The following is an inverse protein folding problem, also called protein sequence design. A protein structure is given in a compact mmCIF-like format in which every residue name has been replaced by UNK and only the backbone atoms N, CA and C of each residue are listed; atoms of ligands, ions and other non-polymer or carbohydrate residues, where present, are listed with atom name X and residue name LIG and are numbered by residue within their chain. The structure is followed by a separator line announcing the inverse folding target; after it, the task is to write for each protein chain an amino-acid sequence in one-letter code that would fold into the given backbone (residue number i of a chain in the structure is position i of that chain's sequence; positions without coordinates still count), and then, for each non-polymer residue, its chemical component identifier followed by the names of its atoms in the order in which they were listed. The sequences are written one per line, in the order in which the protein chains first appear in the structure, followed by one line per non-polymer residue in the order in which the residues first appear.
data_IF_505486385430
#
_entry.id   IF_505486385430
#
_cell.length_a   1.000
_cell.length_b   1.000
_cell.length_c   1.000
_cell.angle_alpha   90.00
_cell.angle_beta   90.00
_cell.angle_gamma   90.00
#
_symmetry.space_group_name_H-M   'P 1'
#
loop_
_entity.id
_entity.type
_entity.pdbx_description
1 polymer ?
#
# COMPACT_ATOMS: atom_id res chain seq x y z
N UNK A 1 -40.86 -24.26 -14.34
CA UNK A 1 -40.89 -25.82 -13.95
C UNK A 1 -39.15 -25.91 -15.28
N UNK A 2 -39.13 -25.19 -15.82
CA UNK A 2 -37.45 -24.91 -16.43
C UNK A 2 -36.93 -24.07 -15.40
N UNK A 3 -37.42 -22.93 -15.50
CA UNK A 3 -36.92 -22.14 -14.41
C UNK A 3 -36.18 -22.90 -12.95
N UNK A 4 -36.95 -23.69 -12.42
CA UNK A 4 -36.44 -24.49 -11.41
C UNK A 4 -35.40 -24.80 -11.26
N UNK A 5 -35.20 -25.66 -12.62
CA UNK A 5 -34.57 -27.02 -13.31
C UNK A 5 -32.93 -25.96 -13.59
N UNK A 6 -33.57 -25.17 -14.08
CA UNK A 6 -31.87 -24.30 -14.00
C UNK A 6 -31.16 -22.92 -12.91
N UNK A 7 -32.11 -22.76 -11.71
CA UNK A 7 -31.61 -22.95 -10.06
C UNK A 7 -31.41 -24.09 -9.41
N UNK A 8 -31.71 -24.97 -9.84
CA UNK A 8 -31.11 -26.00 -9.04
C UNK A 8 -29.75 -26.84 -9.49
N UNK A 9 -29.73 -26.69 -11.19
CA UNK A 9 -28.09 -26.90 -11.88
C UNK A 9 -27.12 -25.55 -11.30
N UNK A 10 -27.49 -24.46 -11.47
CA UNK A 10 -27.15 -23.48 -10.54
C UNK A 10 -26.33 -23.40 -9.40
N UNK A 11 -27.56 -24.56 -8.44
CA UNK A 11 -27.44 -24.67 -7.06
C UNK A 11 -25.65 -25.66 -7.03
N UNK A 12 -25.24 -25.43 -7.53
CA UNK A 12 -23.83 -26.37 -7.05
C UNK A 12 -23.06 -24.92 -6.11
N UNK A 13 -23.17 -25.70 -4.50
CA UNK A 13 -22.40 -24.80 -3.66
C UNK A 13 -20.97 -25.06 -3.99
N UNK A 14 -19.92 -24.24 -4.65
CA UNK A 14 -18.60 -24.79 -4.52
C UNK A 14 -17.90 -25.28 -3.29
N UNK A 15 -17.59 -26.00 -3.48
CA UNK A 15 -16.79 -26.99 -2.32
C UNK A 15 -15.77 -25.86 -1.33
N UNK A 16 -15.90 -26.23 -0.46
CA UNK A 16 -15.05 -25.30 0.52
C UNK A 16 -13.92 -24.96 0.02
N UNK A 17 -13.16 -26.02 -0.93
CA UNK A 17 -12.15 -25.61 -1.25
C UNK A 17 -11.98 -24.90 -2.05
N UNK A 18 -12.44 -24.50 -2.67
CA UNK A 18 -13.01 -23.82 -3.95
C UNK A 18 -13.02 -22.10 -3.08
N UNK A 19 -13.74 -21.93 -2.21
CA UNK A 19 -13.85 -20.63 -1.25
C UNK A 19 -11.86 -20.29 -0.67
N UNK A 20 -10.91 -21.15 -0.42
CA UNK A 20 -10.00 -20.78 -0.33
C UNK A 20 -9.52 -19.88 -1.20
N UNK A 21 -8.53 -18.66 -1.18
CA UNK A 21 -7.69 -18.30 -1.55
C UNK A 21 -6.81 -18.99 -2.26
N UNK A 22 -6.67 -19.07 -3.51
CA UNK A 22 -6.12 -19.74 -4.15
C UNK A 22 -4.35 -19.28 -4.56
N UNK A 23 -3.07 -19.77 -4.74
CA UNK A 23 -2.15 -19.26 -4.77
C UNK A 23 -1.90 -18.14 -5.67
N UNK A 24 -2.64 -17.41 -6.40
CA UNK A 24 -2.74 -16.58 -7.18
C UNK A 24 -3.24 -15.18 -6.30
N UNK A 25 -4.48 -15.53 -5.73
CA UNK A 25 -5.18 -14.80 -4.27
C UNK A 25 -4.20 -13.99 -3.34
N UNK A 26 -3.30 -15.00 -2.84
CA UNK A 26 -2.51 -14.52 -1.93
C UNK A 26 -0.99 -13.65 -2.70
N UNK A 27 -0.71 -13.60 -3.92
CA UNK A 27 0.40 -13.33 -4.62
C UNK A 27 -0.23 -12.02 -4.90
N UNK A 28 -1.70 -11.85 -5.34
CA UNK A 28 -1.81 -10.29 -5.77
C UNK A 28 -2.25 -9.82 -4.41
N UNK A 29 -2.72 -10.23 -3.19
CA UNK A 29 -2.75 -9.88 -2.11
C UNK A 29 -1.14 -9.18 -1.77
N UNK A 30 -0.12 -9.82 -1.48
CA UNK A 30 1.43 -9.67 -1.05
C UNK A 30 1.76 -8.02 -2.11
N UNK A 31 1.42 -8.64 -3.18
CA UNK A 31 1.61 -7.42 -4.53
C UNK A 31 1.29 -5.97 -3.75
N UNK A 32 0.06 -6.06 -3.97
CA UNK A 32 -0.58 -4.77 -3.22
C UNK A 32 -0.29 -4.07 -2.33
N UNK A 33 0.40 -5.13 -1.02
CA UNK A 33 0.71 -4.44 -0.05
C UNK A 33 2.06 -4.19 -0.19
N UNK A 34 3.01 -4.45 -0.82
CA UNK A 34 4.62 -4.21 -1.67
C UNK A 34 4.22 -2.78 -1.95
N UNK A 35 2.70 -2.81 -3.02
CA UNK A 35 3.00 -1.40 -3.61
C UNK A 35 2.52 -0.14 -2.89
N UNK A 36 2.02 -0.35 -1.88
CA UNK A 36 1.85 0.48 -0.77
C UNK A 36 2.72 1.22 -0.41
N UNK A 37 3.46 -0.27 0.23
CA UNK A 37 5.06 0.16 1.36
C UNK A 37 6.13 0.75 0.26
N UNK A 38 6.27 0.41 -1.05
CA UNK A 38 6.82 1.55 -1.79
C UNK A 38 6.36 2.56 -2.22
N UNK A 39 5.04 3.39 -2.42
CA UNK A 39 4.64 4.62 -2.81
C UNK A 39 4.57 5.17 -1.50
N UNK A 40 4.40 4.41 -0.02
CA UNK A 40 4.57 5.14 0.95
C UNK A 40 6.48 5.53 1.38
N UNK A 41 7.12 4.45 0.87
CA UNK A 41 8.61 5.17 1.22
C UNK A 41 8.98 6.34 0.41
N UNK A 42 8.76 5.93 -1.26
CA UNK A 42 9.06 7.03 -2.41
C UNK A 42 8.38 8.16 -1.38
N UNK A 43 7.43 8.29 -0.99
CA UNK A 43 6.59 9.74 -0.56
C UNK A 43 7.54 10.52 0.47
N UNK A 44 7.66 9.40 1.47
CA UNK A 44 8.51 9.71 2.97
C UNK A 44 9.60 10.27 2.63
N UNK A 45 10.73 9.92 1.64
CA UNK A 45 11.97 10.17 1.12
C UNK A 45 11.54 11.04 0.39
N UNK A 46 10.33 11.49 -0.35
CA UNK A 46 10.53 12.89 -1.24
C UNK A 46 10.24 13.84 -0.01
N UNK A 47 9.49 14.07 1.09
CA UNK A 47 9.34 14.90 1.71
C UNK A 47 10.73 15.34 2.73
N UNK A 48 11.06 14.04 3.23
CA UNK A 48 12.62 13.94 4.26
C UNK A 48 13.22 14.91 3.12
N UNK A 49 13.31 15.18 1.85
CA UNK A 49 14.65 15.79 1.02
C UNK A 49 14.23 17.16 0.79
N UNK A 50 12.51 17.75 0.72
CA UNK A 50 12.25 18.87 0.66
C UNK A 50 12.98 19.98 2.25
N UNK A 51 12.17 18.65 3.01
CA UNK A 51 12.84 19.24 4.52
C UNK A 51 14.20 19.71 4.84
N UNK A 52 15.01 18.72 4.61
CA UNK A 52 16.71 19.28 4.29
C UNK A 52 17.00 20.00 3.61
N UNK A 53 16.33 20.45 2.25
CA UNK A 53 16.83 21.59 1.21
C UNK A 53 15.92 22.88 1.75
N UNK A 54 14.59 23.03 2.86
CA UNK A 54 14.25 24.21 3.33
C UNK A 54 15.35 24.10 4.83
N UNK A 55 15.91 23.24 5.79
CA UNK A 55 17.11 23.60 7.11
C UNK A 55 18.27 24.09 6.23
N UNK A 56 18.75 23.53 4.87
CA UNK A 56 19.63 24.14 4.60
C UNK A 56 19.31 25.39 3.71
N UNK A 57 18.43 26.54 4.16
CA UNK A 57 18.31 27.47 3.12
C UNK A 57 18.15 27.82 2.18
N UNK A 58 17.82 26.10 1.24
CA UNK A 58 17.97 26.41 -0.45
C UNK A 58 16.69 27.43 -0.79
N UNK A 59 15.49 27.60 -0.07
CA UNK A 59 14.47 28.39 -0.63
C UNK A 59 14.85 29.72 -0.15
N UNK A 60 15.90 30.42 0.27
CA UNK A 60 15.94 31.61 0.88
C UNK A 60 15.49 32.27 2.31
N UNK A 61 15.48 31.36 3.17
CA UNK A 61 14.74 31.08 4.51
C UNK A 61 16.39 31.12 5.39
N UNK A 62 16.86 32.17 6.21
CA UNK A 62 17.52 31.68 7.34
C UNK A 62 17.62 30.54 7.66
N UNK A 63 18.57 29.36 7.46
CA UNK A 63 19.05 28.23 8.19
C UNK A 63 18.95 28.30 9.47
N UNK A 64 18.36 27.40 9.93
CA UNK A 64 17.14 26.91 11.29
C UNK A 64 18.67 26.87 12.27
N UNK A 65 18.76 27.30 13.47
CA UNK A 65 19.62 27.71 14.38
C UNK A 65 19.71 26.37 14.65
N UNK A 66 21.39 25.52 14.39
CA UNK A 66 21.52 24.33 15.14
C UNK A 66 21.78 24.53 16.47
N UNK A 67 20.92 23.50 17.29
CA UNK A 67 21.42 23.84 18.71
C UNK A 67 22.33 23.26 19.01
N UNK A 68 23.19 24.01 19.21
CA UNK A 68 24.91 24.15 19.98
C UNK A 68 24.50 23.72 21.43
N UNK A 69 24.22 22.18 21.43
CA UNK A 69 24.47 21.87 22.61
C UNK A 69 26.17 21.64 22.81
N UNK A 70 26.59 22.97 23.40
CA UNK A 70 27.98 23.03 23.52
C UNK A 70 28.19 21.94 25.16
N UNK A 71 29.07 20.98 25.39
CA UNK A 71 29.35 20.20 26.67
C UNK A 71 30.70 20.76 26.49
#
# INVERSE_FOLDING_TARGET
MLDLLIVALAAQRPDDADVKAGPMGFAVFVFLILAVAVIGWSLTRQLRKAQAAKDAGVYGDDPAPRDRTDD
#
